data_IF_842248727487
#
_entry.id   IF_842248727487
#
_cell.length_a   1.000
_cell.length_b   1.000
_cell.length_c   1.000
_cell.angle_alpha   90.00
_cell.angle_beta   90.00
_cell.angle_gamma   90.00
#
_symmetry.space_group_name_H-M   'P 1'
#
loop_
_entity.id
_entity.type
_entity.pdbx_description
1 polymer ?
#
# COMPACT_ATOMS: atom_id res chain seq x y z
N UNK A 1 45.23 35.14 5.82
CA UNK A 1 43.99 34.70 5.01
C UNK A 1 43.16 33.50 6.45
N UNK A 2 42.01 33.91 6.29
CA UNK A 2 40.66 32.71 7.42
C UNK A 2 39.45 32.74 6.81
N UNK A 3 39.19 33.74 5.63
CA UNK A 3 37.83 33.34 5.26
C UNK A 3 37.48 32.14 4.82
N UNK A 4 38.29 31.43 4.55
CA UNK A 4 38.00 29.91 3.72
C UNK A 4 37.22 29.12 4.51
N UNK A 5 37.33 29.22 5.20
CA UNK A 5 36.89 27.73 6.27
C UNK A 5 35.46 27.90 6.74
N UNK A 6 34.75 29.06 6.45
CA UNK A 6 32.71 29.44 6.92
C UNK A 6 32.31 28.98 5.94
N UNK A 7 32.68 28.89 4.83
CA UNK A 7 31.86 28.49 3.41
C UNK A 7 31.64 26.93 3.52
N UNK A 8 32.51 26.47 3.60
CA UNK A 8 32.51 24.89 3.86
C UNK A 8 31.65 24.40 4.71
N UNK A 9 31.37 24.90 6.23
CA UNK A 9 30.68 24.61 7.29
C UNK A 9 28.88 24.71 6.65
N UNK A 10 28.62 25.88 6.40
CA UNK A 10 27.30 26.41 5.51
C UNK A 10 27.48 25.66 4.71
N UNK A 11 28.00 24.96 3.68
CA UNK A 11 27.48 24.08 2.35
C UNK A 11 27.55 22.57 3.18
N UNK A 12 28.24 22.34 3.98
CA UNK A 12 27.93 20.92 4.80
C UNK A 12 26.31 21.04 5.83
N UNK A 13 26.15 22.19 6.23
CA UNK A 13 24.59 22.38 7.14
C UNK A 13 23.43 22.35 6.53
N UNK A 14 23.60 22.89 5.19
CA UNK A 14 22.85 23.02 4.09
C UNK A 14 22.54 21.95 3.32
N UNK A 15 24.07 21.24 2.86
CA UNK A 15 23.33 19.74 2.70
C UNK A 15 23.04 18.54 4.23
N UNK A 16 23.43 18.70 4.97
CA UNK A 16 22.88 17.92 6.57
C UNK A 16 21.55 18.67 6.29
N UNK A 17 20.97 19.74 6.16
CA UNK A 17 19.73 19.50 6.49
C UNK A 17 18.91 19.57 5.02
N UNK A 18 19.57 19.57 3.64
CA UNK A 18 18.81 18.76 2.80
C UNK A 18 18.79 17.24 2.99
N UNK A 19 19.24 16.66 3.27
CA UNK A 19 19.42 15.11 3.81
C UNK A 19 18.31 14.77 4.97
N UNK A 20 18.30 15.69 5.56
CA UNK A 20 17.10 15.87 6.91
C UNK A 20 15.74 16.24 5.84
N UNK A 21 16.19 16.93 5.15
CA UNK A 21 14.39 17.53 4.75
C UNK A 21 13.89 16.47 3.13
N UNK A 22 14.95 15.37 2.61
CA UNK A 22 14.72 14.10 2.50
C UNK A 22 13.80 13.26 3.55
N UNK A 23 12.65 14.10 3.60
CA UNK A 23 11.53 13.00 4.71
C UNK A 23 12.14 11.68 4.15
N UNK A 24 12.28 10.51 4.77
CA UNK A 24 11.80 9.08 5.06
C UNK A 24 10.29 9.55 4.64
N UNK A 25 10.65 8.85 3.43
CA UNK A 25 9.13 8.70 2.57
C UNK A 25 8.17 7.31 3.38
N UNK A 26 7.27 6.90 4.28
CA UNK A 26 6.65 5.51 4.65
C UNK A 26 5.96 4.68 3.56
N UNK A 27 6.85 3.95 3.31
CA UNK A 27 6.26 3.10 1.89
C UNK A 27 5.20 2.75 2.58
N UNK A 28 4.71 2.08 1.35
CA UNK A 28 3.02 1.52 2.00
C UNK A 28 2.70 0.75 0.16
N UNK A 29 2.46 -0.78 0.32
CA UNK A 29 2.35 -1.53 -0.50
C UNK A 29 1.12 -1.74 -0.51
N UNK A 30 -0.01 -1.58 -1.37
CA UNK A 30 -1.13 -2.14 -1.75
C UNK A 30 -1.50 -2.91 -2.58
N UNK A 31 -1.92 -4.24 -1.80
CA UNK A 31 -2.11 -5.47 -2.72
C UNK A 31 -3.73 -5.56 -2.95
N UNK A 32 -4.55 -5.35 -4.06
CA UNK A 32 -5.61 -6.27 -4.68
C UNK A 32 -5.20 -7.52 -4.99
N UNK A 33 -6.07 -8.08 -3.93
CA UNK A 33 -6.33 -9.15 -3.83
C UNK A 33 -6.29 -10.04 -4.86
N UNK A 34 -6.57 -11.56 -5.54
CA UNK A 34 -6.56 -11.92 -6.30
C UNK A 34 -6.08 -11.75 -7.74
N UNK A 35 -6.67 -11.96 -9.30
CA UNK A 35 -6.09 -11.07 -10.43
C UNK A 35 -5.91 -12.74 -11.22
N UNK A 36 -5.91 -12.39 -12.38
CA UNK A 36 -6.02 -13.03 -13.87
C UNK A 36 -6.82 -14.11 -13.57
N UNK A 37 -6.61 -15.45 -13.50
CA UNK A 37 -7.05 -16.92 -13.29
C UNK A 37 -7.62 -17.13 -11.88
N UNK A 38 -7.49 -15.90 -11.01
CA UNK A 38 -8.02 -16.17 -9.24
C UNK A 38 -8.99 -15.19 -9.53
N UNK A 39 -10.68 -15.41 -9.77
CA UNK A 39 -11.46 -14.42 -9.66
C UNK A 39 -11.75 -13.92 -8.30
N UNK A 40 -11.54 -14.44 -7.22
CA UNK A 40 -11.81 -13.95 -5.76
C UNK A 40 -13.54 -15.04 -5.92
N UNK A 41 -14.16 -14.02 -5.18
CA UNK A 41 -15.44 -14.48 -4.68
C UNK A 41 -16.13 -13.54 -5.91
N UNK A 42 -17.39 -13.84 -6.09
CA UNK A 42 -18.33 -13.61 -7.28
C UNK A 42 -19.78 -13.35 -6.62
N UNK A 43 -20.38 -12.02 -7.34
CA UNK A 43 -21.93 -11.81 -7.22
C UNK A 43 -22.34 -10.82 -8.15
N UNK A 44 -23.92 -11.59 -8.51
CA UNK A 44 -24.84 -10.53 -9.51
C UNK A 44 -25.60 -9.62 -9.06
N UNK A 45 -25.29 -8.41 -9.43
CA UNK A 45 -26.61 -7.38 -9.42
C UNK A 45 -26.80 -7.01 -10.62
N UNK A 46 -28.90 -7.05 -10.81
CA UNK A 46 -29.02 -6.72 -12.21
C UNK A 46 -28.60 -7.24 -12.97
N UNK A 47 -28.64 -8.57 -12.93
CA UNK A 47 -27.79 -9.64 -13.93
C UNK A 47 -26.38 -9.30 -14.43
N UNK A 48 -25.86 -8.33 -14.18
CA UNK A 48 -24.46 -8.23 -14.04
C UNK A 48 -23.72 -9.11 -13.02
N UNK A 49 -22.57 -9.84 -13.21
CA UNK A 49 -21.56 -10.34 -12.70
C UNK A 49 -20.44 -9.41 -12.16
N UNK A 50 -20.32 -9.46 -10.69
CA UNK A 50 -18.75 -8.49 -10.28
C UNK A 50 -18.04 -9.82 -10.09
N UNK A 51 -16.44 -9.39 -9.92
CA UNK A 51 -15.81 -10.52 -9.38
C UNK A 51 -14.57 -9.30 -8.67
N UNK A 52 -14.29 -10.38 -7.24
CA UNK A 52 -13.75 -9.65 -6.70
C UNK A 52 -12.31 -8.93 -6.69
N UNK A 53 -11.72 -9.99 -8.06
CA UNK A 53 -10.60 -9.17 -8.33
C UNK A 53 -10.66 -7.94 -9.01
N UNK A 54 -11.65 -7.60 -9.39
CA UNK A 54 -12.10 -6.51 -10.57
C UNK A 54 -12.43 -5.39 -9.22
N UNK A 55 -13.34 -5.62 -8.24
CA UNK A 55 -13.48 -4.44 -7.16
C UNK A 55 -12.48 -4.36 -6.44
N UNK A 56 -10.96 -4.84 -6.69
CA UNK A 56 -10.18 -5.16 -5.43
C UNK A 56 -8.97 -4.43 -5.77
N UNK A 57 -9.21 -4.57 -7.49
CA UNK A 57 -8.15 -3.52 -8.69
C UNK A 57 -8.62 -1.98 -8.37
N UNK A 58 -9.80 -1.93 -8.48
CA UNK A 58 -10.42 -0.59 -9.16
C UNK A 58 -10.38 -0.07 -7.38
N UNK A 59 -10.71 -0.33 -6.45
CA UNK A 59 -10.82 0.08 -5.03
C UNK A 59 -8.93 0.88 -4.53
N UNK A 60 -8.08 -0.47 -5.10
CA UNK A 60 -6.72 -0.62 -4.68
C UNK A 60 -6.29 1.19 -5.78
N UNK A 61 -6.74 1.15 -7.17
CA UNK A 61 -5.87 1.72 -7.64
C UNK A 61 -6.62 3.51 -7.16
N UNK A 62 -7.31 3.49 -6.89
CA UNK A 62 -8.37 4.54 -6.38
C UNK A 62 -7.42 5.41 -5.19
N UNK A 63 -7.38 4.14 -4.47
CA UNK A 63 -6.45 4.23 -2.84
C UNK A 63 -5.28 4.83 -3.10
N UNK A 64 -3.84 4.36 -4.43
CA UNK A 64 -3.04 4.82 -4.79
C UNK A 64 -3.07 6.14 -5.44
N UNK A 65 -3.92 6.55 -6.38
CA UNK A 65 -4.19 7.61 -6.69
C UNK A 65 -4.45 8.60 -6.09
N UNK A 66 -5.03 8.21 -5.08
CA UNK A 66 -5.49 9.18 -3.68
C UNK A 66 -4.10 9.53 -2.93
N UNK A 67 -3.54 8.72 -2.44
CA UNK A 67 -2.33 9.14 -2.16
C UNK A 67 -1.29 9.85 -2.92
N UNK A 68 -0.83 9.87 -4.02
CA UNK A 68 -0.32 10.34 -5.40
C UNK A 68 -0.59 11.88 -5.25
N UNK A 69 -1.89 12.25 -5.41
CA UNK A 69 -2.29 13.24 -5.34
C UNK A 69 -2.42 14.45 -4.05
N UNK A 70 -2.17 14.28 -2.96
CA UNK A 70 -1.83 14.10 -1.60
C UNK A 70 -0.82 15.02 -1.51
N UNK A 71 -0.81 16.09 -1.34
CA UNK A 71 0.38 16.94 -1.10
C UNK A 71 1.09 16.83 0.20
N UNK A 72 2.54 16.89 0.70
CA UNK A 72 2.84 17.05 1.88
C UNK A 72 2.98 16.01 2.57
N UNK A 73 2.39 14.73 2.67
CA UNK A 73 2.24 13.52 2.82
C UNK A 73 3.77 12.98 2.58
N UNK A 74 4.43 12.31 3.91
CA UNK A 74 5.65 12.15 3.74
C UNK A 74 5.19 10.36 3.39
N UNK A 75 4.43 9.70 2.66
CA UNK A 75 3.56 8.46 1.94
C UNK A 75 4.13 7.99 0.64
N UNK A 76 5.05 6.85 0.19
CA UNK A 76 5.16 6.47 -0.83
C UNK A 76 4.72 5.36 -1.34
N UNK A 77 3.69 5.59 -2.08
CA UNK A 77 2.21 4.41 -2.52
C UNK A 77 3.13 3.54 -3.60
N UNK A 78 2.83 1.91 -3.23
CA UNK A 78 3.22 1.12 -4.60
C UNK A 78 2.26 -0.01 -4.14
N UNK A 79 1.88 -0.79 -5.54
CA UNK A 79 0.71 -1.31 -5.67
C UNK A 79 1.31 -2.80 -6.01
N UNK A 80 0.80 -4.04 -5.53
CA UNK A 80 1.33 -5.35 -6.21
C UNK A 80 0.85 -5.87 -7.67
N UNK A 81 -0.21 -4.89 -8.44
CA UNK A 81 -0.66 -5.35 -9.85
C UNK A 81 -1.47 -3.99 -10.09
N UNK A 82 -1.00 -3.43 -10.92
CA UNK A 82 -1.74 -2.42 -11.38
C UNK A 82 -2.95 -2.92 -12.88
N UNK A 83 -3.09 -3.89 -12.68
CA UNK A 83 -3.71 -4.54 -13.92
C UNK A 83 -4.51 -6.00 -13.50
N UNK A 84 -5.28 -6.57 -14.61
CA UNK A 84 -5.88 -7.64 -14.75
C UNK A 84 -4.64 -9.19 -14.32
N UNK A 85 -3.85 -8.92 -13.75
CA UNK A 85 -2.37 -10.10 -13.75
C UNK A 85 -2.61 -11.10 -12.45
N UNK A 86 -2.85 -12.48 -12.44
CA UNK A 86 -2.10 -13.42 -11.54
C UNK A 86 -0.95 -13.08 -10.59
N UNK A 87 -1.13 -12.89 -9.40
CA UNK A 87 0.27 -12.92 -8.54
C UNK A 87 -0.22 -14.08 -7.40
N UNK A 88 0.87 -15.03 -6.81
CA UNK A 88 0.56 -15.92 -6.05
C UNK A 88 0.72 -14.78 -4.42
N UNK A 89 0.73 -15.58 -3.35
CA UNK A 89 0.73 -15.37 -2.24
C UNK A 89 1.98 -15.08 -1.92
N UNK A 90 2.82 -16.03 -2.18
CA UNK A 90 4.53 -15.46 -1.76
C UNK A 90 4.81 -14.60 -2.89
N UNK A 91 4.54 -14.25 -4.24
CA UNK A 91 5.05 -13.06 -4.67
C UNK A 91 4.72 -11.90 -4.02
N UNK A 92 3.36 -11.67 -3.63
CA UNK A 92 3.29 -10.64 -2.91
C UNK A 92 3.77 -10.35 -1.41
N UNK A 93 4.26 -11.78 -0.86
CA UNK A 93 4.90 -11.36 0.35
C UNK A 93 6.49 -10.84 -0.07
N UNK A 94 6.92 -11.68 -1.17
CA UNK A 94 8.28 -11.41 -1.42
C UNK A 94 8.43 -9.80 -2.04
N UNK A 95 7.67 -9.08 -2.69
CA UNK A 95 7.31 -7.85 -2.95
C UNK A 95 7.09 -7.06 -1.76
N UNK A 96 6.45 -6.85 -0.69
CA UNK A 96 6.40 -6.57 0.67
C UNK A 96 7.58 -6.05 1.04
N UNK A 97 8.43 -7.67 1.52
CA UNK A 97 9.67 -7.28 2.03
C UNK A 97 10.78 -7.15 1.35
N UNK A 98 10.90 -7.19 -0.01
CA UNK A 98 11.92 -7.00 -0.88
C UNK A 98 13.12 -7.21 -0.41
N UNK A 99 13.72 -8.10 -0.18
CA UNK A 99 14.54 -8.27 0.86
C UNK A 99 16.05 -8.77 -0.17
N UNK A 100 16.33 -8.58 -1.14
CA UNK A 100 16.80 -8.93 -2.54
C UNK A 100 16.80 -7.64 -3.61
N UNK A 101 16.39 -6.75 -3.35
CA UNK A 101 16.71 -5.49 -3.80
C UNK A 101 16.25 -5.72 -5.48
N UNK A 102 15.54 -6.19 -5.93
CA UNK A 102 14.78 -6.55 -7.18
C UNK A 102 13.64 -6.71 -7.71
N UNK A 103 12.38 -6.59 -6.92
CA UNK A 103 11.36 -6.12 -6.81
C UNK A 103 10.99 -4.79 -7.39
N UNK A 104 10.26 -4.74 -8.45
CA UNK A 104 8.97 -3.98 -9.00
C UNK A 104 7.79 -3.52 -8.12
N UNK A 105 7.02 -3.09 -8.42
CA UNK A 105 5.69 -2.87 -8.18
C UNK A 105 4.80 -2.79 -9.26
N UNK A 106 3.93 -3.36 -9.58
CA UNK A 106 2.82 -3.50 -10.49
C UNK A 106 2.57 -2.22 -11.89
N UNK A 107 3.28 -1.19 -11.31
CA UNK A 107 3.58 0.03 -12.10
C UNK A 107 5.01 -0.18 -13.32
N UNK A 108 5.58 -0.99 -12.44
CA UNK A 108 6.95 -1.18 -12.90
C UNK A 108 8.03 -0.50 -12.20
N UNK A 109 7.60 0.55 -10.62
CA UNK A 109 8.59 1.54 -10.04
C UNK A 109 9.18 0.37 -9.15
N UNK A 110 10.71 0.58 -8.84
CA UNK A 110 11.12 -0.14 -7.85
C UNK A 110 10.72 0.27 -6.37
N UNK A 111 10.69 -1.19 -5.94
CA UNK A 111 10.00 -0.85 -3.93
C UNK A 111 11.46 -1.04 -3.30
N UNK A 112 11.32 0.02 -2.27
CA UNK A 112 12.76 0.07 -1.46
C UNK A 112 13.15 -1.10 -1.12
N UNK A 113 14.60 -0.88 -0.73
CA UNK A 113 15.40 -1.55 -0.22
C UNK A 113 15.01 -1.99 0.89
N UNK A 114 14.61 -3.39 1.34
CA UNK A 114 14.55 -3.41 2.75
C UNK A 114 12.66 -3.98 3.03
N UNK A 115 12.23 -3.42 2.27
CA UNK A 115 10.99 -3.58 2.50
C UNK A 115 9.93 -2.36 2.51
N UNK A 116 8.34 -2.44 2.48
CA UNK A 116 7.37 -1.63 2.56
C UNK A 116 7.46 -1.32 4.38
N UNK A 117 6.71 -0.43 4.78
CA UNK A 117 6.35 -0.07 6.23
C UNK A 117 4.80 -0.66 6.51
N UNK A 118 4.30 -0.48 5.72
CA UNK A 118 2.86 -0.80 5.81
C UNK A 118 2.47 -2.03 4.37
N UNK A 119 1.76 -2.80 4.95
CA UNK A 119 1.16 -3.66 3.49
C UNK A 119 -0.26 -3.47 3.99
N UNK A 120 -0.80 -3.68 2.62
CA UNK A 120 -2.17 -2.83 2.64
C UNK A 120 -3.08 -4.22 2.09
N UNK A 121 -3.71 -5.11 2.26
CA UNK A 121 -4.35 -5.86 1.14
C UNK A 121 -5.83 -5.62 1.25
N UNK A 122 -6.28 -5.62 0.28
CA UNK A 122 -7.64 -5.22 -0.07
C UNK A 122 -8.90 -6.24 -1.11
N UNK A 123 -9.83 -6.75 0.13
CA UNK A 123 -10.69 -7.97 -0.24
C UNK A 123 -11.96 -7.70 0.00
N UNK A 124 -12.62 -8.58 -1.23
CA UNK A 124 -14.36 -8.31 -0.80
C UNK A 124 -14.59 -9.76 -0.04
N UNK A 125 -15.33 -9.43 0.69
CA UNK A 125 -15.88 -10.69 1.71
C UNK A 125 -16.66 -11.32 0.58
N UNK A 126 -17.18 -12.86 1.03
CA UNK A 126 -18.53 -13.66 0.82
C UNK A 126 -18.82 -14.36 1.52
N UNK A 127 -20.42 -14.52 1.27
CA UNK A 127 -21.54 -14.86 2.83
C UNK A 127 -22.53 -15.69 1.79
N UNK A 128 -22.45 -17.42 2.09
CA UNK A 128 -24.07 -17.48 1.63
C UNK A 128 -25.46 -16.83 2.58
N UNK A 129 -25.03 -15.88 3.63
CA UNK A 129 -26.36 -15.73 4.35
C UNK A 129 -26.61 -14.24 3.96
N UNK A 130 -27.45 -13.95 3.32
CA UNK A 130 -27.70 -12.62 2.43
C UNK A 130 -28.05 -11.39 3.25
N UNK A 131 -28.32 -11.74 4.77
CA UNK A 131 -27.98 -10.52 5.78
C UNK A 131 -26.39 -10.48 6.10
N UNK A 132 -25.41 -10.88 6.19
CA UNK A 132 -24.25 -10.38 6.09
C UNK A 132 -23.90 -9.48 5.18
N UNK A 133 -23.84 -8.31 5.95
CA UNK A 133 -22.88 -6.65 5.31
C UNK A 133 -22.38 -6.08 6.31
N UNK A 134 -20.89 -5.54 5.82
CA UNK A 134 -20.42 -4.86 6.89
C UNK A 134 -19.03 -4.61 6.10
N UNK A 135 -18.05 -4.13 7.16
CA UNK A 135 -16.46 -4.29 6.94
C UNK A 135 -15.86 -4.75 8.09
N UNK A 136 -14.55 -5.39 7.49
CA UNK A 136 -14.02 -6.20 8.20
C UNK A 136 -12.37 -5.65 8.48
N UNK A 137 -11.69 -5.99 9.01
CA UNK A 137 -10.04 -5.27 8.62
C UNK A 137 -9.37 -6.41 9.71
N UNK A 138 -8.44 -7.14 8.91
CA UNK A 138 -7.37 -8.19 9.34
C UNK A 138 -5.93 -7.82 9.79
N UNK A 139 -5.69 -8.53 11.17
CA UNK A 139 -4.49 -8.21 11.50
C UNK A 139 -3.33 -9.20 11.28
N UNK A 140 -2.17 -9.77 11.37
CA UNK A 140 -1.55 -10.80 11.87
C UNK A 140 -1.39 -10.58 13.05
N UNK A 141 -1.69 -11.96 13.84
CA UNK A 141 -1.94 -11.88 15.29
C UNK A 141 -0.97 -11.49 16.32
N UNK A 142 0.45 -11.77 15.77
CA UNK A 142 1.54 -11.49 16.19
C UNK A 142 2.22 -9.87 16.41
N UNK A 143 1.53 -9.55 15.36
CA UNK A 143 1.52 -7.74 15.09
C UNK A 143 1.14 -6.89 16.04
N UNK A 144 1.50 -6.23 16.88
CA UNK A 144 0.84 -5.23 17.62
C UNK A 144 1.19 -3.93 16.63
N UNK A 145 1.88 -3.87 15.99
CA UNK A 145 1.84 -2.63 15.15
C UNK A 145 0.60 -2.78 13.65
N UNK A 146 0.45 -3.95 13.35
CA UNK A 146 -0.77 -4.58 12.59
C UNK A 146 -2.36 -4.00 13.59
N UNK A 147 -2.26 -4.54 14.25
CA UNK A 147 -3.55 -4.77 15.26
C UNK A 147 -3.62 -2.94 15.35
N UNK A 148 -3.01 -1.94 15.53
CA UNK A 148 -3.13 -0.85 15.93
C UNK A 148 -3.64 -0.22 14.70
N UNK A 149 -2.62 -0.36 13.44
CA UNK A 149 -3.50 0.15 12.39
C UNK A 149 -4.67 -0.04 12.00
N UNK A 150 -4.74 -1.77 11.80
CA UNK A 150 -6.09 -2.41 11.69
C UNK A 150 -7.15 -1.73 12.51
N UNK A 151 -7.12 -1.21 13.67
CA UNK A 151 -8.17 -0.69 14.49
C UNK A 151 -8.52 0.53 14.18
N UNK A 152 -7.52 1.42 13.60
CA UNK A 152 -7.68 2.78 13.30
C UNK A 152 -8.51 2.85 11.94
N UNK A 153 -7.67 2.32 11.01
CA UNK A 153 -8.37 2.30 9.53
C UNK A 153 -10.06 1.88 9.83
N UNK A 154 -10.12 0.57 10.75
CA UNK A 154 -11.62 0.55 11.03
C UNK A 154 -12.60 1.06 11.73
N UNK A 155 -12.10 1.73 12.30
CA UNK A 155 -12.66 2.79 12.99
C UNK A 155 -13.11 3.81 12.38
N UNK A 156 -12.40 4.56 11.69
CA UNK A 156 -12.30 5.57 10.58
C UNK A 156 -13.30 5.08 9.19
N UNK A 157 -13.53 3.88 9.16
CA UNK A 157 -14.40 3.67 7.73
C UNK A 157 -15.72 3.58 8.51
N UNK A 158 -15.90 3.23 10.09
CA UNK A 158 -17.44 2.91 10.18
C UNK A 158 -18.07 3.99 10.81
N UNK A 159 -17.03 5.15 10.69
CA UNK A 159 -16.89 6.92 11.51
C UNK A 159 -17.69 7.52 10.05
N UNK A 160 -17.19 6.72 8.79
CA UNK A 160 -17.64 7.56 7.43
C UNK A 160 -18.79 6.98 6.83
N UNK A 161 -19.61 6.01 7.44
CA UNK A 161 -20.76 5.22 6.47
C UNK A 161 -21.82 6.04 7.98
#
# INVERSE_FOLDING_TARGET
MRVFKSHYILIIICFLFYQSLLSSYYPILIDPGHGGKDSGASGSLNGITYYEKDLNLEYALRFYNKIIQTIGHPVDPYITRARDEYLSRIDRVIMANNKNNDQTDGNGFHIPKGGVEIFISIHCNSSSDPGAHGTETYYHSSSDRGMKLATIVHQFYMAST
#
